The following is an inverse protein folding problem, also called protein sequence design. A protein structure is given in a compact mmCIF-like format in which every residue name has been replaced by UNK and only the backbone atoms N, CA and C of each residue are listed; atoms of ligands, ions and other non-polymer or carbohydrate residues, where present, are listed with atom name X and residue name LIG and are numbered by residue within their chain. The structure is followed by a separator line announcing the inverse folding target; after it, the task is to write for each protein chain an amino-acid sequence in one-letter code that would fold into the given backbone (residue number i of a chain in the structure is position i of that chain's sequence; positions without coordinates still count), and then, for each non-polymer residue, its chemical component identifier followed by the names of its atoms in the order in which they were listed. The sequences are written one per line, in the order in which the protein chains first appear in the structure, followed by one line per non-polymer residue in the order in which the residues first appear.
data_IF_401170003727
#
_entry.id   IF_401170003727
#
_cell.length_a   1.000
_cell.length_b   1.000
_cell.length_c   1.000
_cell.angle_alpha   90.00
_cell.angle_beta   90.00
_cell.angle_gamma   90.00
#
_symmetry.space_group_name_H-M   'P 1'
#
loop_
_entity.id
_entity.type
_entity.pdbx_description
1 polymer ?
#
# COMPACT_ATOMS: atom_id res chain seq x y z
N UNK A 1 6.91 18.25 13.03
CA UNK A 1 6.35 17.68 11.77
C UNK A 1 7.90 17.55 10.73
N UNK A 2 8.39 15.86 10.86
CA UNK A 2 9.45 15.56 9.75
C UNK A 2 8.45 16.06 8.17
N UNK A 3 8.57 17.18 7.59
CA UNK A 3 8.25 16.83 6.12
C UNK A 3 8.64 15.34 5.63
N UNK A 4 7.64 15.17 4.81
CA UNK A 4 7.93 14.22 4.30
C UNK A 4 8.20 14.62 3.05
N UNK A 5 9.21 14.06 2.46
CA UNK A 5 9.87 14.78 1.21
C UNK A 5 8.78 14.44 -0.17
N UNK A 6 8.74 15.12 -1.13
CA UNK A 6 7.72 15.05 -2.33
C UNK A 6 8.09 14.12 -2.57
N UNK A 7 7.21 12.90 -2.78
CA UNK A 7 7.25 11.77 -3.54
C UNK A 7 7.48 12.32 -4.86
N UNK A 8 8.60 12.38 -5.95
CA UNK A 8 9.34 12.82 -7.04
C UNK A 8 8.71 11.38 -8.09
N UNK A 9 7.65 10.34 -7.81
CA UNK A 9 7.54 9.42 -8.24
C UNK A 9 6.54 9.14 -8.88
N UNK A 10 6.20 8.87 -10.49
CA UNK A 10 4.81 8.84 -11.14
C UNK A 10 3.97 8.03 -10.11
N UNK A 11 2.56 8.32 -10.11
CA UNK A 11 1.30 7.56 -9.26
C UNK A 11 0.60 6.28 -10.46
N UNK A 12 1.05 4.58 -10.08
CA UNK A 12 0.79 4.07 -11.15
C UNK A 12 -0.18 3.34 -10.40
N UNK A 13 -1.02 3.58 -8.78
CA UNK A 13 -2.57 3.43 -8.85
C UNK A 13 -3.02 4.38 -7.76
N UNK A 14 -4.39 4.25 -7.74
CA UNK A 14 -5.17 5.21 -6.06
C UNK A 14 -5.82 3.87 -5.91
N UNK A 15 -6.21 3.74 -4.58
CA UNK A 15 -7.70 2.82 -4.35
C UNK A 15 -8.11 3.24 -2.84
N UNK A 16 -9.39 3.24 -3.10
CA UNK A 16 -9.95 3.59 -1.84
C UNK A 16 -10.72 2.72 -0.89
N UNK A 17 -10.34 2.28 0.52
CA UNK A 17 -10.88 1.74 1.28
C UNK A 17 -12.68 1.61 1.40
N UNK A 18 -13.14 0.50 1.56
CA UNK A 18 -14.31 0.97 1.97
C UNK A 18 -14.97 0.54 3.67
N UNK A 19 -13.74 0.07 4.01
CA UNK A 19 -13.93 -0.19 5.69
C UNK A 19 -13.96 0.76 6.51
N UNK A 20 -15.07 1.34 6.90
CA UNK A 20 -15.16 1.89 8.39
C UNK A 20 -14.35 3.97 8.29
N UNK A 21 -13.33 3.84 7.72
CA UNK A 21 -12.08 4.70 7.80
C UNK A 21 -11.76 5.36 6.74
N UNK A 22 -12.07 6.63 6.53
CA UNK A 22 -11.62 7.16 5.17
C UNK A 22 -10.20 7.19 4.66
N UNK A 23 -9.66 5.83 3.81
CA UNK A 23 -8.24 6.00 3.60
C UNK A 23 -8.02 5.79 2.57
N UNK A 24 -7.54 5.97 1.46
CA UNK A 24 -7.10 5.78 0.64
C UNK A 24 -5.26 5.45 0.54
N UNK A 25 -5.25 4.67 -0.61
CA UNK A 25 -3.86 4.03 -0.79
C UNK A 25 -3.54 4.88 -2.41
N UNK A 26 -2.15 5.65 -1.98
CA UNK A 26 -1.41 5.73 -3.32
C UNK A 26 -0.43 4.84 -3.60
N UNK A 27 -0.26 4.69 -4.64
CA UNK A 27 1.25 3.58 -5.25
C UNK A 27 1.87 4.26 -6.00
N UNK A 28 2.99 4.21 -5.77
CA UNK A 28 4.04 5.04 -6.86
C UNK A 28 4.90 4.11 -7.43
N UNK A 29 5.39 4.51 -8.44
CA UNK A 29 6.35 3.44 -9.12
C UNK A 29 7.63 3.22 -9.13
N UNK A 30 8.14 3.94 -7.74
CA UNK A 30 9.42 3.87 -7.30
C UNK A 30 9.58 3.14 -5.94
N UNK A 31 8.06 2.36 -5.43
CA UNK A 31 7.85 1.73 -4.73
C UNK A 31 7.34 1.99 -3.20
N UNK A 32 6.60 3.27 -3.42
CA UNK A 32 6.24 4.14 -2.67
C UNK A 32 4.74 3.60 -2.15
N UNK A 33 4.38 3.34 -1.20
CA UNK A 33 3.00 3.59 -0.95
C UNK A 33 2.37 4.05 0.51
N UNK A 34 1.74 5.04 -0.08
CA UNK A 34 1.33 6.15 0.34
C UNK A 34 -0.52 5.89 1.09
N UNK A 35 -0.57 5.80 2.36
CA UNK A 35 -1.97 5.80 2.57
C UNK A 35 -2.32 7.46 3.71
N UNK A 36 -3.28 7.64 3.08
CA UNK A 36 -4.02 9.07 2.81
C UNK A 36 -5.22 9.01 3.62
N UNK A 37 -5.76 9.82 4.60
CA UNK A 37 -7.15 9.95 5.41
C UNK A 37 -7.83 10.89 4.43
N UNK A 38 -8.20 11.13 3.52
CA UNK A 38 -9.11 11.54 2.42
C UNK A 38 -10.35 12.77 3.08
N UNK A 39 -10.58 12.06 4.72
CA UNK A 39 -11.41 13.39 4.90
C UNK A 39 -10.76 14.41 5.49
N UNK A 40 -9.95 14.40 6.26
CA UNK A 40 -9.13 15.78 7.21
C UNK A 40 -7.71 15.96 5.75
N UNK A 41 -7.90 15.05 4.90
CA UNK A 41 -6.40 16.03 4.67
C UNK A 41 -5.35 15.42 5.07
N UNK A 42 -5.20 14.08 5.78
CA UNK A 42 -3.90 13.52 6.34
C UNK A 42 -3.28 12.68 6.18
N UNK A 43 -1.54 12.87 5.60
CA UNK A 43 -0.88 11.99 5.54
C UNK A 43 -1.12 10.99 6.73
N UNK A 44 -1.42 9.63 6.65
CA UNK A 44 -1.38 8.50 7.86
C UNK A 44 -0.29 7.78 7.71
N UNK A 45 0.36 7.46 6.57
CA UNK A 45 1.57 6.46 6.41
C UNK A 45 2.33 6.24 5.30
N UNK A 46 3.83 5.84 5.49
CA UNK A 46 4.09 5.82 4.29
C UNK A 46 4.93 4.95 4.27
N UNK A 47 5.41 3.61 3.38
CA UNK A 47 5.83 2.27 3.19
C UNK A 47 6.64 2.77 1.49
N UNK A 48 8.04 2.43 2.03
CA UNK A 48 8.91 1.97 0.81
C UNK A 48 9.41 0.60 0.62
N UNK A 49 8.72 -0.07 -0.86
CA UNK A 49 9.48 -1.20 -1.11
C UNK A 49 10.60 -1.07 -1.74
N UNK A 50 11.27 -2.24 -1.70
CA UNK A 50 12.47 -2.49 -2.60
C UNK A 50 12.27 -3.12 -4.13
N UNK A 51 11.72 -1.92 -4.50
CA UNK A 51 12.05 -2.20 -5.85
C UNK A 51 10.50 -1.59 -6.12
N UNK A 52 10.42 -1.31 -7.64
CA UNK A 52 9.17 -0.58 -8.73
C UNK A 52 7.78 -1.19 -8.38
N UNK A 53 6.91 -0.66 -8.08
CA UNK A 53 5.62 -0.90 -8.40
C UNK A 53 4.78 -1.08 -9.34
N UNK A 54 4.34 -1.84 -10.03
CA UNK A 54 3.70 -1.85 -11.37
C UNK A 54 2.17 -1.52 -11.05
N UNK A 55 1.62 -2.05 -10.31
CA UNK A 55 0.29 -2.15 -9.74
C UNK A 55 -0.42 -2.23 -8.17
N UNK A 56 -1.15 -1.26 -7.58
CA UNK A 56 -1.21 -2.10 -6.15
C UNK A 56 -3.03 -1.96 -6.31
N UNK A 57 -3.49 -2.37 -5.22
CA UNK A 57 -4.76 -2.02 -5.13
C UNK A 57 -5.37 -3.03 -3.46
N UNK A 58 -6.05 -2.05 -2.52
CA UNK A 58 -6.93 -2.45 -1.87
C UNK A 58 -7.76 -3.33 -1.76
N UNK A 59 -7.31 -4.20 -0.69
CA UNK A 59 -9.27 -5.41 -0.38
C UNK A 59 -10.06 -4.55 -0.20
N UNK A 60 -11.19 -4.54 -0.73
CA UNK A 60 -12.22 -4.30 -0.63
C UNK A 60 -12.97 -3.73 0.83
N UNK A 61 -13.08 -5.47 1.50
CA UNK A 61 -13.47 -5.16 2.79
C UNK A 61 -12.57 -5.89 4.31
N UNK A 62 -11.11 -5.78 3.66
CA UNK A 62 -10.10 -6.19 5.02
C UNK A 62 -9.34 -5.03 4.67
N UNK A 63 -8.63 -5.02 6.06
CA UNK A 63 -7.49 -4.20 6.16
C UNK A 63 -6.66 -4.22 5.62
N UNK A 64 -6.38 -4.50 4.12
CA UNK A 64 -4.75 -5.72 3.19
C UNK A 64 -4.84 -4.82 2.07
N UNK A 65 -3.29 -4.84 1.51
CA UNK A 65 -3.49 -4.24 -0.14
C UNK A 65 -2.46 -5.19 -0.11
N UNK A 66 -2.87 -5.17 -2.03
CA UNK A 66 -1.69 -6.09 -2.52
C UNK A 66 -0.83 -5.34 -3.64
N UNK A 67 0.24 -5.64 -3.93
CA UNK A 67 0.98 -4.47 -4.90
C UNK A 67 1.61 -6.25 -5.41
N UNK A 68 1.82 -5.39 -6.84
CA UNK A 68 2.84 -6.28 -7.69
C UNK A 68 3.71 -5.30 -8.09
N UNK A 69 4.89 -6.71 -7.90
CA UNK A 69 6.55 -5.68 -8.10
C UNK A 69 6.75 -5.88 -9.22
N UNK A 70 8.18 -5.25 -9.64
CA UNK A 70 8.61 -5.74 -11.16
C UNK A 70 9.27 -7.44 -11.41
N UNK A 71 9.42 -7.76 -10.09
CA UNK A 71 10.08 -9.44 -9.84
C UNK A 71 8.55 -10.26 -9.99
N UNK A 72 7.94 -10.25 -10.66
CA UNK A 72 6.66 -11.11 -11.26
C UNK A 72 5.79 -11.61 -9.70
N UNK A 73 6.31 -10.53 -8.58
CA UNK A 73 6.02 -10.84 -7.17
C UNK A 73 4.47 -10.30 -6.81
N UNK A 74 4.00 -10.59 -5.88
CA UNK A 74 2.78 -10.25 -5.29
C UNK A 74 2.89 -10.11 -3.92
N UNK A 75 2.99 -9.01 -3.06
CA UNK A 75 2.97 -9.38 -1.94
C UNK A 75 1.72 -8.54 -1.57
N UNK A 76 1.28 -8.90 -0.27
CA UNK A 76 0.22 -8.82 0.25
C UNK A 76 0.79 -7.84 1.94
N UNK A 77 0.20 -6.97 2.03
CA UNK A 77 0.01 -5.73 3.16
C UNK A 77 -0.99 -5.58 4.44
N UNK A 78 -1.04 -5.83 5.39
CA UNK A 78 -1.82 -5.43 6.61
C UNK A 78 -2.43 -4.13 6.94
N UNK A 79 -2.81 -3.41 6.60
CA UNK A 79 -3.41 -1.41 7.19
C UNK A 79 -3.45 -1.87 7.92
N UNK A 80 -2.51 -1.32 9.47
CA UNK A 80 -2.66 -1.48 11.20
C UNK A 80 -3.14 -0.29 11.17
N UNK A 81 -3.92 0.09 12.07
CA UNK A 81 -4.87 1.63 12.09
C UNK A 81 -3.83 1.55 13.69
N UNK A 82 -3.28 2.92 13.96
CA UNK A 82 -2.91 2.89 15.54
C UNK A 82 -3.87 3.58 16.16
N UNK A 83 -3.78 2.87 17.57
CA UNK A 83 -5.22 4.08 18.75
C UNK A 83 -4.75 5.30 18.75
N UNK A 84 -3.77 6.21 18.36
CA UNK A 84 -3.96 7.15 18.68
C UNK A 84 -3.47 8.14 16.99
N UNK A 85 -3.95 7.46 16.27
CA UNK A 85 -3.58 7.95 14.72
C UNK A 85 -2.51 7.91 13.98
N UNK A 86 -1.99 7.86 13.10
CA UNK A 86 -1.66 6.69 12.04
C UNK A 86 -1.70 5.64 11.81
N UNK A 87 -1.34 5.13 10.46
CA UNK A 87 -1.48 3.98 9.89
C UNK A 87 -0.08 3.23 9.47
N UNK A 88 0.41 1.81 9.89
CA UNK A 88 1.28 1.24 9.77
C UNK A 88 1.26 0.04 8.06
N UNK A 89 2.18 0.06 7.78
CA UNK A 89 2.14 -1.41 6.63
C UNK A 89 2.62 -2.48 6.52
N UNK A 90 2.40 -3.82 7.67
CA UNK A 90 2.48 -4.44 7.62
C UNK A 90 3.10 -5.90 6.87
N UNK A 91 3.98 -6.49 6.31
CA UNK A 91 3.82 -7.45 5.27
C UNK A 91 3.24 -8.53 6.10
N UNK A 92 2.56 -9.30 5.06
CA UNK A 92 1.85 -11.07 5.64
C UNK A 92 2.13 -11.56 4.52
N UNK A 93 3.27 -12.18 4.59
CA UNK A 93 3.84 -13.35 3.84
C UNK A 93 3.12 -14.38 3.59
N UNK A 94 2.11 -15.04 4.27
CA UNK A 94 1.45 -15.93 4.72
C UNK A 94 0.45 -15.91 3.69
N UNK A 95 -0.20 -14.85 3.21
CA UNK A 95 -1.16 -14.33 1.88
C UNK A 95 -0.26 -13.71 1.12
N UNK A 96 0.83 -13.43 0.94
CA UNK A 96 1.52 -13.13 -0.35
C UNK A 96 1.76 -14.35 -1.60
N UNK A 97 1.93 -15.41 -0.86
CA UNK A 97 2.39 -16.69 -1.69
C UNK A 97 1.37 -17.11 -2.60
N UNK A 98 0.82 -15.94 -3.66
CA UNK A 98 0.73 -16.96 -5.51
C UNK A 98 2.42 -17.40 -5.64
N UNK A 99 2.68 -18.29 -5.43
CA UNK A 99 3.90 -19.40 -5.68
C UNK A 99 3.34 -19.34 -7.85
N UNK A 100 4.39 -18.55 -7.89
CA UNK A 100 4.80 -18.83 -9.48
C UNK A 100 3.69 -19.90 -10.12
N UNK A 101 2.47 -18.93 -11.36
CA UNK A 101 1.81 -19.45 -12.32
C UNK A 101 2.78 -20.53 -13.52
N UNK A 102 3.93 -20.63 -12.63
CA UNK A 102 4.87 -21.12 -14.20
C UNK A 102 5.83 -21.88 -13.65
N UNK A 103 5.37 -23.44 -13.60
CA UNK A 103 5.27 -24.46 -13.76
C UNK A 103 4.25 -25.15 -14.62
N UNK A 104 3.97 -25.26 -16.22
CA UNK A 104 3.76 -25.93 -17.12
C UNK A 104 4.57 -26.24 -17.92
#
# INVERSE_FOLDING_TARGET
HAGIPPLRSPVCGISFGEMGDQFMAVFHQQGAIVVWNYQNESLEGVQVLNGPIYHGVLHPWLPHLYTLTTNSSMQCWRVAMARRGGVSLEEEPRLAHCRRLEQG
#
